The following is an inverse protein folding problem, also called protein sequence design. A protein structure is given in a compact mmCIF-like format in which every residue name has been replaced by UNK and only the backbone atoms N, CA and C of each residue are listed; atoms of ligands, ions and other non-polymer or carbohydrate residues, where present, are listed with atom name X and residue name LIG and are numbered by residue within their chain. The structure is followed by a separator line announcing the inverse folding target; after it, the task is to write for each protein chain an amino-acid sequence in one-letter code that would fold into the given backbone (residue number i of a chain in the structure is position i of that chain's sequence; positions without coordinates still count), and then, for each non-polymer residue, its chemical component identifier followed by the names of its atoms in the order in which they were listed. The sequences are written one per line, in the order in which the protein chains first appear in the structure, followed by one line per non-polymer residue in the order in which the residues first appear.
data_IF_341604063926
#
_entry.id   IF_341604063926
#
_cell.length_a   1.000
_cell.length_b   1.000
_cell.length_c   1.000
_cell.angle_alpha   90.00
_cell.angle_beta   90.00
_cell.angle_gamma   90.00
#
_symmetry.space_group_name_H-M   'P 1'
#
loop_
_entity.id
_entity.type
_entity.pdbx_description
1 polymer ?
#
# COMPACT_ATOMS: atom_id res chain seq x y z
N UNK A 1 -31.21 -21.89 58.21
CA UNK A 1 -31.10 -22.95 56.70
C UNK A 1 -30.79 -21.97 55.87
N UNK A 2 -29.99 -22.36 54.45
CA UNK A 2 -29.83 -21.91 53.71
C UNK A 2 -29.32 -20.18 53.41
N UNK A 3 -27.93 -20.43 52.97
CA UNK A 3 -26.94 -20.73 51.97
C UNK A 3 -27.05 -18.75 51.42
N UNK A 4 -25.67 -18.71 51.56
CA UNK A 4 -25.09 -17.54 50.06
C UNK A 4 -23.81 -18.34 49.82
N UNK A 5 -23.19 -18.66 49.10
CA UNK A 5 -22.17 -19.67 48.72
C UNK A 5 -21.53 -18.41 47.96
N UNK A 6 -21.25 -17.13 47.96
CA UNK A 6 -20.85 -16.43 46.80
C UNK A 6 -19.67 -17.31 46.10
N UNK A 7 -19.99 -17.86 44.80
CA UNK A 7 -19.39 -18.87 43.77
C UNK A 7 -17.92 -17.67 43.36
N UNK A 8 -16.87 -18.31 43.60
CA UNK A 8 -15.44 -17.88 42.98
C UNK A 8 -15.47 -18.10 41.31
N UNK A 9 -15.44 -16.64 40.75
CA UNK A 9 -15.15 -16.54 39.17
C UNK A 9 -14.69 -17.69 38.64
N UNK A 10 -14.56 -18.59 37.44
CA UNK A 10 -13.99 -19.63 36.66
C UNK A 10 -12.68 -18.93 36.30
N UNK A 11 -11.44 -20.10 36.91
CA UNK A 11 -10.57 -19.68 36.53
C UNK A 11 -9.99 -19.54 35.13
N UNK A 12 -9.69 -18.27 34.57
CA UNK A 12 -9.41 -18.20 33.31
C UNK A 12 -8.77 -18.87 32.56
N UNK A 13 -9.15 -19.77 31.51
CA UNK A 13 -7.77 -20.93 30.61
C UNK A 13 -6.21 -20.15 30.89
N UNK A 14 -5.57 -20.72 31.29
CA UNK A 14 -4.35 -20.83 31.17
C UNK A 14 -4.03 -20.70 29.74
N UNK A 15 -3.66 -19.77 28.60
CA UNK A 15 -3.00 -19.75 27.25
C UNK A 15 -2.38 -20.41 27.40
N UNK A 16 -1.87 -21.58 26.73
CA UNK A 16 -1.13 -22.37 26.54
C UNK A 16 0.09 -21.08 24.94
N UNK A 17 0.58 -20.88 25.72
CA UNK A 17 2.13 -20.05 24.94
C UNK A 17 2.43 -21.02 24.28
N UNK A 18 2.75 -22.47 24.22
CA UNK A 18 3.29 -22.92 22.89
C UNK A 18 2.40 -23.74 21.93
N UNK A 19 1.20 -22.96 21.86
CA UNK A 19 0.44 -22.97 20.82
C UNK A 19 -0.01 -21.79 19.95
N UNK A 20 0.61 -20.78 20.56
CA UNK A 20 0.96 -19.85 19.31
C UNK A 20 2.17 -19.86 18.39
N UNK A 21 3.11 -20.72 18.85
CA UNK A 21 4.25 -20.83 18.40
C UNK A 21 4.14 -21.61 16.75
N UNK A 22 3.00 -22.38 16.42
CA UNK A 22 2.89 -22.71 15.17
C UNK A 22 2.29 -22.00 14.15
N UNK A 23 1.01 -20.55 14.48
CA UNK A 23 1.32 -19.39 13.83
C UNK A 23 2.18 -19.35 12.65
N UNK A 24 2.42 -19.55 11.53
CA UNK A 24 3.27 -19.25 10.31
C UNK A 24 3.23 -17.35 10.31
N UNK A 25 4.29 -16.81 10.76
CA UNK A 25 4.16 -15.07 10.62
C UNK A 25 3.56 -14.79 9.41
N UNK A 26 2.80 -13.84 9.53
CA UNK A 26 2.28 -13.07 8.26
C UNK A 26 3.09 -12.95 7.03
N UNK A 27 3.03 -13.85 6.11
CA UNK A 27 4.06 -13.76 4.79
C UNK A 27 4.00 -12.24 4.35
N UNK A 28 4.78 -11.21 4.26
CA UNK A 28 5.36 -10.12 3.92
C UNK A 28 5.95 -10.74 2.31
N UNK A 29 5.81 -11.32 1.78
CA UNK A 29 6.70 -12.05 0.79
C UNK A 29 7.30 -11.13 -0.04
N UNK A 30 8.55 -10.48 0.58
CA UNK A 30 9.88 -9.35 -0.49
C UNK A 30 9.94 -10.73 -1.54
N UNK A 31 10.60 -9.85 -2.96
CA UNK A 31 10.83 -10.56 -3.25
C UNK A 31 11.99 -11.55 -3.11
N UNK A 32 12.18 -13.04 -3.70
CA UNK A 32 12.85 -13.91 -3.34
C UNK A 32 14.25 -13.76 -3.79
N UNK A 33 15.20 -13.77 -3.43
CA UNK A 33 16.48 -13.45 -4.21
C UNK A 33 17.15 -14.54 -3.35
N UNK A 34 18.13 -15.81 -4.02
CA UNK A 34 18.56 -16.43 -3.85
C UNK A 34 19.98 -16.39 -2.91
N UNK A 35 20.53 -16.23 -1.68
CA UNK A 35 21.57 -15.93 -1.39
C UNK A 35 23.00 -16.24 -1.95
N UNK A 36 23.32 -17.03 -2.72
CA UNK A 36 24.44 -17.21 -3.84
C UNK A 36 23.79 -17.29 -5.43
N UNK A 37 22.95 -16.66 -5.65
CA UNK A 37 23.28 -15.76 -7.02
C UNK A 37 22.50 -16.75 -7.97
N UNK A 38 22.35 -18.07 -7.33
CA UNK A 38 22.20 -19.57 -8.44
C UNK A 38 20.53 -18.95 -8.66
N UNK A 39 20.07 -19.79 -10.23
CA UNK A 39 18.83 -19.81 -10.71
C UNK A 39 17.73 -19.89 -9.53
N UNK A 40 16.98 -19.50 -9.36
CA UNK A 40 15.70 -19.86 -8.59
C UNK A 40 14.61 -21.24 -9.14
N UNK A 41 14.34 -22.26 -8.11
CA UNK A 41 13.33 -23.23 -9.08
C UNK A 41 11.86 -22.38 -9.67
N UNK A 42 11.75 -22.83 -10.65
CA UNK A 42 10.74 -22.19 -11.68
C UNK A 42 9.58 -21.72 -10.64
N UNK A 43 8.90 -23.05 -9.68
CA UNK A 43 7.66 -22.45 -8.78
C UNK A 43 7.81 -21.14 -7.89
N UNK A 44 9.65 -20.84 -7.55
CA UNK A 44 9.87 -20.05 -6.76
C UNK A 44 9.91 -18.68 -8.17
N UNK A 45 10.55 -18.94 -9.21
CA UNK A 45 10.44 -17.72 -10.43
C UNK A 45 9.05 -17.58 -10.45
N UNK A 46 8.08 -18.26 -11.00
CA UNK A 46 6.81 -17.55 -11.28
C UNK A 46 6.29 -17.27 -10.61
N UNK A 47 6.21 -17.23 -8.94
CA UNK A 47 5.92 -16.37 -8.08
C UNK A 47 5.93 -15.17 -7.57
N UNK A 48 7.69 -15.16 -8.28
CA UNK A 48 8.49 -13.80 -8.37
C UNK A 48 7.95 -12.71 -9.33
N UNK A 49 7.39 -13.52 -10.71
CA UNK A 49 6.95 -12.75 -11.98
C UNK A 49 5.55 -12.16 -11.09
N UNK A 50 4.79 -13.46 -10.74
CA UNK A 50 3.54 -12.79 -10.50
C UNK A 50 3.41 -11.40 -9.12
N UNK A 51 4.58 -11.44 -7.99
CA UNK A 51 4.69 -10.57 -7.14
C UNK A 51 5.39 -8.90 -7.40
N UNK A 52 6.01 -9.16 -8.70
CA UNK A 52 6.52 -7.88 -9.43
C UNK A 52 5.50 -7.41 -9.65
N UNK A 53 4.66 -8.12 -10.90
CA UNK A 53 3.17 -7.73 -11.41
C UNK A 53 2.45 -6.60 -10.37
N UNK A 54 1.86 -7.66 -9.21
CA UNK A 54 0.86 -6.97 -8.22
C UNK A 54 1.93 -5.94 -7.24
N UNK A 55 3.07 -5.95 -7.54
CA UNK A 55 3.76 -4.74 -6.39
C UNK A 55 3.64 -3.78 -7.84
N UNK A 56 3.77 -3.75 -8.47
CA UNK A 56 3.83 -2.66 -9.84
C UNK A 56 2.82 -2.20 -9.98
N UNK A 57 1.60 -2.49 -10.10
CA UNK A 57 -0.18 -2.17 -10.28
C UNK A 57 -0.43 -1.65 -8.81
N UNK A 58 0.35 -2.50 -7.42
CA UNK A 58 -0.07 -1.85 -6.18
C UNK A 58 0.79 0.18 -6.45
N UNK A 59 1.84 0.10 -6.25
CA UNK A 59 2.21 1.48 -6.93
C UNK A 59 2.25 1.80 -7.81
N UNK A 60 1.47 1.76 -8.75
CA UNK A 60 0.74 2.55 -9.81
C UNK A 60 -0.59 3.16 -9.30
N UNK A 61 -1.26 2.41 -8.24
CA UNK A 61 -2.28 2.83 -8.04
C UNK A 61 -2.53 3.67 -6.68
N UNK A 62 -1.34 3.23 -5.67
CA UNK A 62 -0.23 3.95 -4.75
C UNK A 62 -0.27 5.68 -5.24
N UNK A 63 0.75 5.58 -6.42
CA UNK A 63 1.25 6.40 -6.99
C UNK A 63 -0.01 7.57 -7.55
N UNK A 64 -1.12 6.68 -8.16
CA UNK A 64 -2.62 7.48 -8.20
C UNK A 64 -3.44 8.32 -7.06
N UNK A 65 -3.25 7.52 -6.00
CA UNK A 65 -3.93 7.94 -4.60
C UNK A 65 -2.95 9.08 -4.13
N UNK A 66 -2.16 9.88 -4.87
CA UNK A 66 -1.50 11.37 -3.99
C UNK A 66 -2.42 12.13 -3.53
N UNK A 67 -3.77 12.24 -4.37
CA UNK A 67 -5.18 13.21 -3.82
C UNK A 67 -5.45 12.92 -2.30
N UNK A 68 -5.02 11.51 -2.18
CA UNK A 68 -6.00 10.94 -0.40
C UNK A 68 -4.47 11.28 0.18
N UNK A 69 -3.03 10.76 -0.53
CA UNK A 69 -1.88 11.44 0.82
C UNK A 69 -2.01 12.63 1.29
N UNK A 70 -2.21 13.58 0.56
CA UNK A 70 -2.35 14.72 0.18
C UNK A 70 -3.55 15.31 1.30
N UNK A 71 -4.95 14.86 1.18
CA UNK A 71 -6.02 14.89 1.93
C UNK A 71 -5.59 14.40 3.65
N UNK A 72 -4.81 13.45 3.83
CA UNK A 72 -4.13 12.90 4.67
C UNK A 72 -3.40 13.55 5.25
N UNK A 73 -2.75 14.13 4.63
CA UNK A 73 -1.34 15.14 5.55
C UNK A 73 -1.96 16.43 5.82
N UNK A 74 -2.72 17.73 5.18
CA UNK A 74 -3.62 18.28 5.16
C UNK A 74 -4.52 18.50 6.30
N UNK A 75 -5.29 17.26 6.80
CA UNK A 75 -6.24 16.89 7.61
C UNK A 75 -5.36 16.50 9.05
N UNK A 76 -4.05 15.82 8.89
CA UNK A 76 -3.03 16.55 10.13
C UNK A 76 -2.58 17.28 10.55
N UNK A 77 -2.00 18.14 9.25
CA UNK A 77 -1.56 19.34 9.78
C UNK A 77 -2.81 20.93 10.20
N UNK A 78 -3.85 20.71 9.96
CA UNK A 78 -4.93 21.60 9.86
C UNK A 78 -5.66 21.93 11.02
N UNK A 79 -5.16 22.86 11.38
CA UNK A 79 -5.55 23.58 12.90
C UNK A 79 -6.54 24.71 12.06
N UNK A 80 -7.10 25.18 10.98
CA UNK A 80 -7.71 26.14 10.61
C UNK A 80 -8.69 25.63 9.56
N UNK A 81 -9.71 26.25 9.09
CA UNK A 81 -10.65 26.27 8.01
C UNK A 81 -8.93 26.79 6.65
N UNK A 82 -8.90 27.72 6.58
CA UNK A 82 -7.61 28.25 6.27
C UNK A 82 -6.74 27.01 5.29
N UNK A 83 -6.53 25.70 6.51
CA UNK A 83 -5.53 24.97 6.01
C UNK A 83 -6.56 23.72 5.23
N UNK A 84 -7.69 23.84 5.22
CA UNK A 84 -8.64 22.90 4.65
C UNK A 84 -8.68 23.36 3.41
N UNK A 85 -9.04 24.60 3.03
CA UNK A 85 -9.41 25.52 1.63
C UNK A 85 -7.69 25.19 0.52
N UNK A 86 -6.80 25.46 1.27
CA UNK A 86 -5.27 25.40 0.67
C UNK A 86 -5.62 23.70 0.48
N UNK A 87 -5.91 23.08 1.11
CA UNK A 87 -5.69 21.47 0.62
C UNK A 87 -6.93 21.33 -0.69
N UNK A 88 -7.98 21.54 -0.39
CA UNK A 88 -8.82 21.62 -1.67
C UNK A 88 -8.17 22.11 -2.87
N UNK A 89 -8.36 23.40 -2.47
CA UNK A 89 -7.03 24.47 -3.78
C UNK A 89 -6.03 23.26 -4.51
N UNK A 90 -4.96 22.91 -3.74
CA UNK A 90 -4.06 21.97 -4.13
C UNK A 90 -4.62 20.95 -4.70
N UNK A 91 -5.90 20.64 -4.47
CA UNK A 91 -5.89 19.05 -5.12
C UNK A 91 -6.83 19.41 -6.71
N UNK A 92 -7.76 20.31 -6.78
CA UNK A 92 -7.99 21.29 -7.77
C UNK A 92 -7.41 21.40 -9.24
N UNK A 93 -6.08 22.16 -8.76
CA UNK A 93 -5.17 22.61 -9.36
C UNK A 93 -4.39 21.32 -10.08
N UNK A 94 -4.36 19.78 -9.31
CA UNK A 94 -3.52 18.66 -9.53
C UNK A 94 -4.65 17.92 -10.59
N UNK A 95 -5.89 18.02 -10.37
CA UNK A 95 -6.77 17.17 -11.16
C UNK A 95 -6.73 18.29 -12.74
N UNK A 96 -6.67 19.80 -12.65
CA UNK A 96 -6.96 20.05 -13.79
C UNK A 96 -5.67 19.93 -14.37
N UNK A 97 -4.66 20.23 -14.16
CA UNK A 97 -3.63 20.12 -14.53
C UNK A 97 -3.27 18.88 -15.27
N UNK A 98 -3.99 17.38 -14.64
CA UNK A 98 -3.86 16.32 -15.00
C UNK A 98 -4.98 16.16 -16.23
N UNK A 99 -5.70 16.94 -16.14
CA UNK A 99 -6.55 17.03 -17.44
C UNK A 99 -6.75 17.75 -18.76
N UNK A 100 -5.84 19.30 -18.29
CA UNK A 100 -5.72 20.12 -19.44
C UNK A 100 -4.22 19.79 -20.09
N UNK A 101 -3.16 18.47 -19.57
CA UNK A 101 -2.21 18.15 -19.97
C UNK A 101 -3.15 16.90 -21.32
N UNK A 102 -3.68 17.65 -21.83
CA UNK A 102 -3.91 16.31 -23.29
C UNK A 102 -2.86 15.69 -23.94
N UNK A 103 -2.96 14.60 -24.39
CA UNK A 103 -1.91 13.91 -25.10
C UNK A 103 -0.72 14.66 -25.70
N UNK A 104 -0.04 14.61 -25.14
CA UNK A 104 1.58 15.71 -25.57
C UNK A 104 1.81 15.00 -27.05
N UNK A 105 1.04 16.75 -28.49
CA UNK A 105 0.93 16.03 -29.52
C UNK A 105 2.43 15.61 -29.64
N UNK A 106 2.76 14.50 -29.93
CA UNK A 106 3.98 14.35 -30.95
C UNK A 106 4.20 15.56 -32.15
N UNK A 107 5.26 16.49 -31.41
CA UNK A 107 6.28 17.32 -32.71
C UNK A 107 6.38 16.38 -33.55
N UNK A 108 5.73 16.61 -35.24
CA UNK A 108 6.36 15.69 -36.26
C UNK A 108 8.01 16.29 -36.14
N UNK A 109 9.07 15.59 -36.51
CA UNK A 109 10.52 15.68 -35.97
C UNK A 109 10.51 16.05 -37.75
N UNK A 110 10.77 17.45 -37.66
CA UNK A 110 11.18 17.69 -39.45
C UNK A 110 12.60 17.28 -39.82
N UNK A 111 12.31 16.31 -40.95
CA UNK A 111 14.04 16.00 -41.72
C UNK A 111 14.66 14.59 -41.05
N UNK A 112 13.65 13.44 -41.63
CA UNK A 112 14.84 12.62 -41.74
C UNK A 112 14.25 11.86 -43.10
N UNK A 113 14.02 12.91 -44.27
CA UNK A 113 14.12 12.94 -45.82
C UNK A 113 15.15 13.79 -46.56
N UNK A 114 16.86 13.11 -46.13
CA UNK A 114 17.26 13.97 -47.44
C UNK A 114 18.71 12.12 -47.51
N UNK A 115 18.41 11.81 -48.55
CA UNK A 115 18.75 10.95 -49.01
C UNK A 115 20.36 10.97 -48.94
#
# INVERSE_FOLDING_TARGET
MLQDSAGLPPRRPHIDRHRLRHRQPPQHHAVRTPRDGSPLPGCKHDRNAQHRTVRAQVEHTLARMTCFKIWRDYRRAARTMTDTASGIAHLHNIILARVTAGPRRATPSPLRDVL
#
